data_IF_107759255775
#
_entry.id   IF_107759255775
#
_cell.length_a   1.000
_cell.length_b   1.000
_cell.length_c   1.000
_cell.angle_alpha   90.00
_cell.angle_beta   90.00
_cell.angle_gamma   90.00
#
_symmetry.space_group_name_H-M   'P 1'
#
loop_
_entity.id
_entity.type
_entity.pdbx_description
1 polymer ?
#
# COMPACT_ATOMS: atom_id res chain seq x y z
N UNK A 1 5.25 39.98 8.65
CA UNK A 1 4.48 39.20 8.53
C UNK A 1 4.00 39.03 6.54
N UNK A 2 4.23 38.23 6.31
CA UNK A 2 4.71 36.48 6.34
C UNK A 2 4.69 35.48 5.26
N UNK A 3 5.99 35.07 5.40
CA UNK A 3 6.52 34.27 4.17
C UNK A 3 5.24 33.41 3.86
N UNK A 4 5.26 33.25 2.83
CA UNK A 4 3.90 31.99 2.19
C UNK A 4 4.86 30.98 1.66
N UNK A 5 4.94 30.09 2.35
CA UNK A 5 5.51 29.04 1.89
C UNK A 5 4.83 28.55 0.74
N UNK A 6 5.14 28.32 -0.84
CA UNK A 6 4.27 27.46 -1.57
C UNK A 6 4.54 25.98 -1.89
N UNK A 7 3.48 25.32 -0.79
CA UNK A 7 3.18 23.98 -0.97
C UNK A 7 3.71 23.40 -2.21
N UNK A 8 4.56 22.88 -2.45
CA UNK A 8 4.64 22.12 -3.56
C UNK A 8 3.64 20.81 -3.57
N UNK A 9 2.79 21.70 -4.42
CA UNK A 9 1.42 20.68 -5.31
C UNK A 9 1.94 20.59 -6.23
N UNK A 10 2.68 19.27 -6.68
CA UNK A 10 3.07 19.40 -7.39
C UNK A 10 2.30 18.05 -8.51
N UNK A 11 1.84 18.36 -9.36
CA UNK A 11 0.67 17.97 -10.45
C UNK A 11 1.36 16.91 -11.29
N UNK A 12 1.68 15.66 -11.40
CA UNK A 12 0.92 14.79 -12.86
C UNK A 12 0.73 14.03 -12.02
N UNK A 13 -0.54 13.04 -12.56
CA UNK A 13 -1.06 11.51 -12.47
C UNK A 13 -0.24 10.69 -13.31
N UNK A 14 0.96 10.39 -13.09
CA UNK A 14 1.51 9.02 -13.32
C UNK A 14 0.42 8.45 -13.15
N UNK A 15 -0.12 7.85 -13.82
CA UNK A 15 -0.99 6.46 -13.49
C UNK A 15 -0.43 5.31 -12.64
N UNK A 16 -0.55 5.66 -11.31
CA UNK A 16 -0.35 5.19 -10.26
C UNK A 16 -1.29 4.02 -9.90
N UNK A 17 -0.61 2.71 -9.96
CA UNK A 17 -1.98 1.65 -9.44
C UNK A 17 -2.49 1.89 -8.31
N UNK A 18 -4.10 2.02 -8.06
CA UNK A 18 -4.76 1.89 -7.02
C UNK A 18 -5.62 0.66 -6.23
N UNK A 19 -5.60 0.68 -5.07
CA UNK A 19 -5.78 0.24 -4.04
C UNK A 19 -6.09 -1.15 -4.91
N UNK A 20 -6.48 -2.26 -5.00
CA UNK A 20 -6.29 -3.51 -5.58
C UNK A 20 -5.38 -3.86 -6.29
N UNK A 21 -5.14 -2.78 -7.50
CA UNK A 21 -4.07 -3.23 -8.20
C UNK A 21 -2.70 -2.89 -7.56
N UNK A 22 -2.51 -1.85 -6.95
CA UNK A 22 -1.24 -1.68 -5.57
C UNK A 22 -1.29 -2.71 -5.34
N UNK A 23 -1.91 -3.23 -4.54
CA UNK A 23 -1.76 -4.47 -3.25
C UNK A 23 -1.63 -5.51 -4.58
N UNK A 24 -1.77 -5.55 -5.59
CA UNK A 24 -1.28 -6.92 -5.97
C UNK A 24 0.46 -6.51 -6.81
N UNK A 25 0.20 -5.51 -7.09
CA UNK A 25 1.85 -4.87 -7.39
C UNK A 25 2.96 -5.69 -6.76
N UNK A 26 2.81 -4.87 -5.38
CA UNK A 26 3.32 -5.31 -4.51
C UNK A 26 3.55 -6.78 -4.05
N UNK A 27 2.50 -7.13 -3.98
CA UNK A 27 2.66 -8.70 -3.66
C UNK A 27 3.12 -9.27 -4.31
N UNK A 28 3.13 -9.16 -5.97
CA UNK A 28 4.57 -9.61 -7.02
C UNK A 28 5.81 -9.72 -6.45
N UNK A 29 5.97 -8.18 -5.83
CA UNK A 29 7.70 -7.92 -5.25
C UNK A 29 8.00 -8.67 -4.09
N UNK A 30 6.81 -8.43 -3.47
CA UNK A 30 7.03 -9.44 -2.20
C UNK A 30 8.21 -10.74 -2.09
N UNK A 31 8.81 -11.22 -1.10
CA UNK A 31 9.29 -12.55 -1.11
C UNK A 31 7.95 -13.32 -0.19
N UNK A 32 8.29 -14.69 -0.74
CA UNK A 32 7.01 -15.70 -0.03
C UNK A 32 8.13 -16.72 1.21
N UNK A 33 8.74 -15.83 2.02
CA UNK A 33 8.35 -16.23 3.39
C UNK A 33 8.18 -15.59 4.51
N UNK A 34 8.20 -16.52 5.96
CA UNK A 34 7.69 -15.90 6.68
C UNK A 34 8.00 -14.32 7.10
N UNK A 35 7.54 -13.28 7.86
CA UNK A 35 7.42 -11.77 7.84
C UNK A 35 6.76 -11.58 8.71
N UNK A 36 7.05 -10.13 8.81
CA UNK A 36 5.81 -9.36 9.05
C UNK A 36 5.32 -8.04 7.73
N UNK A 37 4.54 -7.37 7.23
CA UNK A 37 4.10 -6.45 6.74
C UNK A 37 3.33 -4.89 7.30
N UNK A 38 3.16 -4.12 6.13
CA UNK A 38 2.34 -3.00 6.66
C UNK A 38 1.81 -2.41 5.62
N UNK A 39 0.27 -2.24 6.03
CA UNK A 39 -0.11 -1.39 5.04
C UNK A 39 -0.44 -0.01 5.61
N UNK A 40 -0.53 0.74 4.49
CA UNK A 40 -0.56 2.22 4.43
C UNK A 40 -1.75 2.63 4.11
N UNK A 41 -1.99 3.90 4.32
CA UNK A 41 -3.05 4.70 3.19
C UNK A 41 -2.56 5.53 2.43
N UNK A 42 -3.50 6.51 1.46
CA UNK A 42 -2.89 7.37 0.31
C UNK A 42 -2.18 8.51 1.50
N UNK A 43 -2.01 8.86 2.61
CA UNK A 43 -1.41 9.66 3.63
C UNK A 43 -0.36 9.14 4.35
N UNK A 44 -0.39 8.28 3.82
CA UNK A 44 1.08 7.15 4.21
C UNK A 44 1.11 6.78 5.53
N UNK A 45 -0.27 6.94 6.26
CA UNK A 45 -0.44 6.54 7.70
C UNK A 45 -0.68 4.74 7.90
N UNK A 46 0.07 4.20 8.95
CA UNK A 46 0.10 3.02 9.13
C UNK A 46 -1.34 2.27 9.25
N UNK A 47 -2.40 1.76 8.55
CA UNK A 47 -3.38 1.75 8.89
C UNK A 47 -3.89 -0.24 10.24
N UNK A 48 -2.42 -0.72 8.99
CA UNK A 48 -2.44 -2.09 9.30
C UNK A 48 -1.15 -2.90 9.36
N UNK A 49 -0.83 -3.41 10.21
CA UNK A 49 0.33 -4.56 10.74
C UNK A 49 -0.16 -6.04 10.62
N UNK A 50 0.72 -6.99 10.06
CA UNK A 50 0.50 -8.30 10.23
C UNK A 50 1.50 -9.24 10.25
N UNK A 51 1.75 -10.21 10.74
CA UNK A 51 2.23 -11.63 10.22
C UNK A 51 1.77 -12.47 9.43
N UNK A 52 2.80 -13.01 8.80
CA UNK A 52 2.47 -14.04 8.07
C UNK A 52 3.40 -15.04 7.86
N UNK A 53 3.12 -16.23 7.61
CA UNK A 53 3.82 -17.42 7.17
C UNK A 53 4.57 -17.10 5.72
N UNK A 54 3.77 -16.65 4.74
CA UNK A 54 4.52 -16.21 3.35
C UNK A 54 3.55 -14.75 2.95
N UNK A 55 4.49 -13.93 2.89
CA UNK A 55 4.29 -12.58 3.11
C UNK A 55 3.57 -12.35 1.47
N UNK A 56 3.87 -12.67 0.54
CA UNK A 56 3.22 -13.01 -0.48
C UNK A 56 1.86 -13.23 -0.47
N UNK A 57 1.79 -14.79 -0.44
CA UNK A 57 0.78 -14.87 0.14
C UNK A 57 -0.67 -14.06 0.65
N UNK A 58 -0.13 -13.63 1.94
CA UNK A 58 -1.06 -13.01 2.38
C UNK A 58 -1.68 -11.55 1.93
N UNK A 59 -0.44 -10.81 1.31
CA UNK A 59 -0.86 -9.30 1.09
C UNK A 59 -1.65 -9.78 -0.71
N UNK A 60 -1.13 -11.13 -0.99
CA UNK A 60 -2.32 -11.09 -2.56
C UNK A 60 -3.48 -11.17 -1.68
N UNK A 61 -3.58 -11.94 -0.69
CA UNK A 61 -5.46 -12.23 -0.60
C UNK A 61 -6.34 -10.97 -0.59
N UNK A 62 -5.85 -9.77 -0.07
CA UNK A 62 -6.18 -8.71 0.07
C UNK A 62 -6.71 -7.86 -1.57
N UNK A 63 -5.57 -8.20 -2.18
CA UNK A 63 -5.73 -8.09 -3.76
C UNK A 63 -7.06 -8.52 -4.49
N UNK A 64 -7.76 -10.11 -3.96
CA UNK A 64 -8.68 -10.52 -4.52
C UNK A 64 -9.82 -10.08 -4.21
N UNK A 65 -10.10 -9.25 -3.76
CA UNK A 65 -11.52 -8.77 -3.18
C UNK A 65 -12.38 -9.62 -2.33
N UNK A 66 -11.80 -10.49 -1.48
CA UNK A 66 -12.50 -10.86 -0.64
C UNK A 66 -13.07 -10.14 0.54
N UNK A 67 -14.25 -9.66 0.98
CA UNK A 67 -14.44 -9.18 1.80
C UNK A 67 -14.89 -10.19 2.64
N UNK A 68 -14.84 -10.41 3.55
CA UNK A 68 -15.40 -11.39 4.74
C UNK A 68 -16.62 -9.96 5.51
N UNK A 69 -17.87 -10.28 4.55
CA UNK A 69 -19.08 -9.77 5.44
C UNK A 69 -19.70 -10.25 6.75
#
# INVERSE_FOLDING_TARGET
MTEETPATDSPLPETRLQAADLIRDEARRAPDKPGVYRMYGEDGTCLYVGKARSIKKRILQYAQGRFHT
#
